data_IF_388136238047
#
_entry.id   IF_388136238047
#
_cell.length_a   1.000
_cell.length_b   1.000
_cell.length_c   1.000
_cell.angle_alpha   90.00
_cell.angle_beta   90.00
_cell.angle_gamma   90.00
#
_symmetry.space_group_name_H-M   'P 1'
#
loop_
_entity.id
_entity.type
_entity.pdbx_description
1 polymer ?
#
# COMPACT_ATOMS: atom_id res chain seq x y z
N UNK A 1 21.01 14.68 0.67
CA UNK A 1 20.15 14.18 -0.56
C UNK A 1 19.03 14.50 -0.54
N UNK A 2 18.35 14.68 -1.29
CA UNK A 2 16.84 15.05 -0.87
C UNK A 2 16.04 14.10 -1.88
N UNK A 3 15.66 13.45 -1.83
CA UNK A 3 14.58 12.15 -2.39
C UNK A 3 13.49 12.63 -2.39
N UNK A 4 13.39 13.06 -4.05
CA UNK A 4 11.74 13.76 -4.24
C UNK A 4 11.14 12.45 -4.17
N UNK A 5 10.07 12.58 -3.65
CA UNK A 5 8.84 11.65 -2.99
C UNK A 5 7.88 11.49 -4.61
N UNK A 6 8.16 11.07 -5.09
CA UNK A 6 7.35 10.80 -7.09
C UNK A 6 6.13 10.61 -6.07
N UNK A 7 5.04 11.66 -6.26
CA UNK A 7 3.17 11.04 -5.86
C UNK A 7 2.61 9.97 -6.44
N UNK A 8 3.11 8.77 -5.43
CA UNK A 8 2.75 7.12 -5.96
C UNK A 8 1.31 7.17 -6.02
N UNK A 9 0.64 7.86 -6.15
CA UNK A 9 -1.01 8.00 -5.66
C UNK A 9 -1.62 7.08 -6.80
N UNK A 10 -0.61 7.18 -7.95
CA UNK A 10 -1.55 5.87 -8.76
C UNK A 10 -2.03 4.60 -8.99
N UNK A 11 -1.17 3.89 -8.40
CA UNK A 11 -1.18 2.31 -7.79
C UNK A 11 -0.52 2.14 -6.50
N UNK A 12 -1.24 2.54 -5.34
CA UNK A 12 -1.03 2.15 -3.86
C UNK A 12 -2.36 0.65 -4.19
N UNK A 13 -1.31 -0.46 -3.57
CA UNK A 13 -2.57 -1.78 -3.56
C UNK A 13 -3.70 -1.44 -2.85
N UNK A 14 -5.00 -1.59 -3.31
CA UNK A 14 -5.80 -1.62 -1.98
C UNK A 14 -6.08 -2.92 -1.01
N UNK A 15 -5.28 -2.50 0.03
CA UNK A 15 -5.65 -3.95 0.95
C UNK A 15 -5.37 -3.33 2.82
N UNK A 16 -5.54 -4.23 4.03
CA UNK A 16 -5.57 -3.47 4.96
C UNK A 16 -4.09 -3.70 5.48
N UNK A 17 -3.96 -2.49 6.16
CA UNK A 17 -2.94 -2.23 6.52
C UNK A 17 -1.82 -3.05 7.84
N UNK A 18 -0.66 -2.86 7.71
CA UNK A 18 -0.49 -3.99 8.50
C UNK A 18 -0.30 -3.42 9.84
N UNK A 19 -0.55 -4.15 11.04
CA UNK A 19 -0.87 -4.06 12.40
C UNK A 19 0.55 -4.65 13.03
N UNK A 20 0.96 -3.61 13.97
CA UNK A 20 2.44 -3.69 14.93
C UNK A 20 1.84 -3.30 16.24
N UNK A 21 1.96 -4.22 17.42
CA UNK A 21 2.03 -3.86 18.47
C UNK A 21 3.26 -3.35 19.51
N UNK A 22 3.50 -2.16 20.25
CA UNK A 22 4.19 -1.67 20.53
C UNK A 22 3.80 -1.50 21.96
N UNK A 23 4.42 -1.78 23.09
CA UNK A 23 3.97 -2.05 24.81
C UNK A 23 2.35 -1.71 25.02
N UNK A 24 1.40 -3.00 24.38
CA UNK A 24 0.20 -3.21 24.65
C UNK A 24 -1.03 -2.13 23.52
N UNK A 25 -0.04 -1.18 22.83
CA UNK A 25 -0.40 -0.59 22.19
C UNK A 25 -0.33 -0.50 20.24
N UNK A 26 -1.76 -0.87 19.67
CA UNK A 26 -1.47 -1.46 18.63
C UNK A 26 -1.50 -0.25 17.43
N UNK A 27 -0.79 -0.26 16.61
CA UNK A 27 -0.84 0.99 15.32
C UNK A 27 -0.82 0.09 14.03
N UNK A 28 -1.10 0.94 12.89
CA UNK A 28 -1.43 1.02 11.65
C UNK A 28 -0.33 1.41 10.82
N UNK A 29 0.51 0.84 10.41
CA UNK A 29 1.68 0.69 9.32
C UNK A 29 1.51 1.30 8.13
N UNK A 30 1.24 3.07 7.92
CA UNK A 30 1.15 3.55 6.91
C UNK A 30 2.18 3.70 6.19
N UNK A 31 2.45 3.05 5.12
CA UNK A 31 4.03 3.40 4.15
C UNK A 31 3.70 4.96 3.45
N UNK A 32 2.35 5.07 2.74
CA UNK A 32 2.03 5.94 1.69
C UNK A 32 2.16 7.48 2.36
N UNK A 33 1.92 7.37 4.25
CA UNK A 33 2.19 8.71 4.75
C UNK A 33 3.05 8.33 5.88
N UNK A 34 4.35 7.75 5.61
CA UNK A 34 5.40 7.40 6.21
C UNK A 34 5.11 7.84 8.19
N UNK A 35 3.81 6.99 8.44
CA UNK A 35 3.65 7.34 9.69
C UNK A 35 2.69 5.63 10.50
N UNK A 36 2.66 5.27 11.57
CA UNK A 36 2.33 4.94 12.56
C UNK A 36 1.25 5.54 13.15
N UNK A 37 -0.13 4.95 12.83
CA UNK A 37 -1.49 5.16 13.74
C UNK A 37 -2.24 4.57 14.69
N UNK A 38 -2.16 4.76 15.84
CA UNK A 38 -3.01 4.42 16.26
C UNK A 38 -4.14 3.64 15.82
N UNK A 39 -3.99 2.14 16.07
CA UNK A 39 -5.65 1.44 15.86
C UNK A 39 -6.72 2.27 16.49
N UNK A 40 -6.99 2.37 18.04
CA UNK A 40 -7.67 2.99 18.87
C UNK A 40 -8.03 4.45 18.75
N UNK A 41 -6.94 5.12 18.63
CA UNK A 41 -7.29 6.65 18.50
C UNK A 41 -6.01 7.06 17.59
N UNK A 42 -7.05 7.57 16.33
CA UNK A 42 -6.47 7.94 15.07
C UNK A 42 -5.65 9.47 15.20
N UNK A 43 -6.05 10.13 16.12
CA UNK A 43 -5.33 11.35 16.89
C UNK A 43 -3.48 10.81 17.35
N UNK A 44 -3.49 10.07 17.93
CA UNK A 44 -1.96 9.47 18.25
C UNK A 44 -1.39 8.69 17.09
N UNK A 45 -0.62 9.23 16.78
CA UNK A 45 0.37 8.64 15.52
C UNK A 45 1.88 9.63 15.99
N UNK A 46 2.79 8.65 15.04
CA UNK A 46 4.45 8.88 14.95
C UNK A 46 4.39 8.87 13.41
N UNK A 47 5.85 9.71 13.22
CA UNK A 47 6.54 9.58 12.20
C UNK A 47 7.30 8.04 11.87
N UNK A 48 7.32 7.98 11.02
CA UNK A 48 8.61 6.72 10.93
C UNK A 48 9.93 7.65 11.36
N UNK A 49 10.16 8.93 10.47
CA UNK A 49 11.45 9.82 10.81
C UNK A 49 12.23 9.79 12.15
N UNK A 50 11.05 9.47 12.88
CA UNK A 50 11.57 9.95 14.58
C UNK A 50 11.90 7.93 14.65
N UNK A 51 12.24 7.41 13.80
CA UNK A 51 12.22 5.95 14.24
C UNK A 51 13.83 5.45 13.38
N UNK A 52 14.78 5.08 14.28
CA UNK A 52 15.77 4.76 13.38
C UNK A 52 15.60 3.24 12.46
N UNK A 53 16.04 3.64 11.47
CA UNK A 53 16.14 2.14 10.17
C UNK A 53 17.16 2.16 10.02
N UNK A 54 17.11 1.02 10.32
CA UNK A 54 18.60 -0.06 9.50
C UNK A 54 18.34 -0.71 8.65
N UNK A 55 19.41 -1.88 8.15
CA UNK A 55 18.82 -3.02 6.77
C UNK A 55 17.78 -3.62 7.42
N UNK A 56 18.09 -4.30 8.64
CA UNK A 56 17.36 -5.28 9.13
C UNK A 56 16.07 -5.11 10.15
N UNK A 57 16.04 -3.57 10.64
CA UNK A 57 15.04 -3.50 11.79
C UNK A 57 14.84 -1.73 11.90
N UNK A 58 13.91 -1.86 12.33
CA UNK A 58 13.05 -0.60 12.96
C UNK A 58 14.02 -0.16 14.51
N UNK A 59 14.58 0.19 15.07
CA UNK A 59 14.25 0.92 15.84
C UNK A 59 14.12 2.48 16.89
N UNK A 60 13.17 2.03 18.06
CA UNK A 60 12.45 3.20 18.39
C UNK A 60 12.50 3.12 20.12
N UNK A 61 12.97 4.51 20.61
CA UNK A 61 12.72 4.89 22.07
C UNK A 61 11.30 5.35 22.27
N UNK A 62 10.96 4.43 23.24
CA UNK A 62 9.18 4.56 23.41
C UNK A 62 9.07 4.95 24.90
N UNK A 63 8.40 6.33 24.71
CA UNK A 63 7.86 6.90 26.15
C UNK A 63 6.30 6.15 26.87
N UNK A 64 6.38 5.14 27.93
CA UNK A 64 5.24 4.65 28.27
C UNK A 64 4.38 5.68 29.20
N UNK A 65 4.79 7.06 29.36
CA UNK A 65 3.99 8.02 29.59
C UNK A 65 2.64 8.27 28.88
N UNK A 66 3.79 8.64 27.95
CA UNK A 66 2.59 9.17 26.52
C UNK A 66 1.88 8.45 25.73
N UNK A 67 2.20 7.04 25.72
CA UNK A 67 2.55 5.59 24.52
C UNK A 67 2.79 6.21 23.31
N UNK A 68 3.45 7.05 22.88
CA UNK A 68 4.16 7.31 21.89
C UNK A 68 6.02 7.44 21.56
N UNK A 69 6.46 7.49 20.68
CA UNK A 69 7.82 7.72 20.28
C UNK A 69 8.47 8.78 21.16
N UNK A 70 9.72 8.17 22.07
CA UNK A 70 10.04 9.33 23.07
C UNK A 70 10.50 10.91 21.46
N UNK A 71 10.38 12.00 21.73
CA UNK A 71 10.92 13.10 20.96
C UNK A 71 11.87 14.52 21.90
N UNK A 72 12.02 13.82 22.63
CA UNK A 72 12.91 14.87 23.86
C UNK A 72 14.56 14.46 23.00
N UNK A 73 15.31 16.22 23.89
CA UNK A 73 16.33 16.16 23.36
C UNK A 73 17.45 15.23 23.93
N UNK A 74 19.10 15.43 24.31
CA UNK A 74 19.98 14.58 24.93
C UNK A 74 19.54 14.99 26.30
N UNK A 75 19.34 16.10 26.59
CA UNK A 75 19.22 16.29 28.29
C UNK A 75 18.23 15.90 29.09
N UNK A 76 16.90 15.56 27.80
CA UNK A 76 15.81 15.02 28.20
C UNK A 76 15.81 13.54 28.63
N UNK A 77 16.33 12.98 27.35
CA UNK A 77 16.83 11.47 27.72
C UNK A 77 17.60 11.19 28.48
N UNK A 78 18.64 11.83 29.13
CA UNK A 78 19.72 11.86 30.08
C UNK A 78 19.30 11.86 31.33
N UNK A 79 17.65 12.81 31.75
CA UNK A 79 16.65 12.70 32.74
C UNK A 79 15.88 11.34 33.28
N UNK A 80 15.51 11.00 32.24
CA UNK A 80 14.62 10.05 32.04
C UNK A 80 14.90 8.32 30.97
N UNK A 81 16.09 8.47 31.04
CA UNK A 81 16.36 7.21 30.14
C UNK A 81 16.07 6.07 31.09
N UNK A 82 16.10 6.09 32.21
CA UNK A 82 15.42 4.30 32.80
C UNK A 82 13.79 4.34 32.92
N UNK A 83 13.33 5.41 32.46
CA UNK A 83 11.89 5.18 32.45
C UNK A 83 11.73 5.12 31.16
N UNK A 84 12.54 5.27 29.78
CA UNK A 84 12.16 4.62 28.12
C UNK A 84 12.64 3.45 28.02
N UNK A 85 11.89 2.92 26.92
CA UNK A 85 11.73 1.75 26.50
C UNK A 85 12.67 1.38 25.12
N UNK A 86 13.31 0.89 25.03
CA UNK A 86 14.14 0.78 23.47
C UNK A 86 13.19 -0.82 22.42
N UNK A 87 12.63 -0.29 21.98
CA UNK A 87 11.60 -1.57 20.80
C UNK A 87 12.50 -1.49 19.71
N UNK A 88 13.19 -2.78 19.08
CA UNK A 88 13.40 -3.18 17.85
C UNK A 88 12.60 -3.93 16.97
N UNK A 89 11.56 -3.46 16.01
CA UNK A 89 10.66 -4.29 15.00
C UNK A 89 11.84 -4.71 13.62
N UNK A 90 10.88 -5.20 12.68
CA UNK A 90 11.39 -6.01 11.58
C UNK A 90 11.98 -4.70 10.78
N UNK A 91 12.18 -4.52 9.63
CA UNK A 91 12.67 -3.80 8.44
C UNK A 91 11.20 -3.57 8.31
N UNK A 92 10.69 -2.32 7.58
CA UNK A 92 9.87 -1.49 6.44
C UNK A 92 9.79 -3.07 5.67
N UNK A 93 10.59 -3.57 4.85
CA UNK A 93 10.28 -4.66 4.34
C UNK A 93 9.86 -5.96 4.54
N UNK A 94 10.23 -6.35 5.72
CA UNK A 94 10.03 -7.15 6.77
C UNK A 94 8.40 -6.98 7.27
N UNK A 95 7.99 -6.09 7.73
CA UNK A 95 6.74 -5.69 8.26
C UNK A 95 6.08 -5.81 7.02
N UNK A 96 6.01 -4.92 6.18
CA UNK A 96 4.85 -5.15 4.74
C UNK A 96 5.79 -5.20 3.54
N UNK A 97 6.03 -6.25 3.27
CA UNK A 97 6.62 -6.50 1.67
C UNK A 97 6.09 -5.15 0.81
N UNK A 98 4.71 -6.12 1.03
CA UNK A 98 3.66 -5.01 -0.56
C UNK A 98 3.72 -4.06 0.00
N UNK A 99 3.52 -3.41 0.79
CA UNK A 99 3.94 -1.05 0.67
C UNK A 99 5.25 -1.04 0.32
N UNK A 100 6.21 -1.69 0.74
CA UNK A 100 7.71 -1.89 0.67
C UNK A 100 7.77 -1.74 -0.98
N UNK A 101 7.45 -3.25 -1.29
CA UNK A 101 7.57 -3.19 -3.26
C UNK A 101 6.96 -2.03 -3.60
N UNK A 102 5.97 -1.45 -3.34
CA UNK A 102 4.81 -0.18 -4.08
C UNK A 102 5.95 1.02 -3.79
N UNK A 103 5.93 1.02 -2.63
CA UNK A 103 7.34 2.19 -2.38
C UNK A 103 8.70 2.71 -3.07
N UNK A 104 8.92 1.35 -3.26
CA UNK A 104 10.37 1.24 -4.63
C UNK A 104 10.01 1.44 -5.81
N UNK A 105 8.49 1.22 -6.00
CA UNK A 105 7.76 1.59 -7.37
C UNK A 105 7.80 0.25 -8.25
N UNK A 106 8.19 -1.20 -7.46
CA UNK A 106 8.11 -2.65 -8.18
C UNK A 106 6.58 -2.73 -8.39
N UNK A 107 6.07 -2.93 -9.47
CA UNK A 107 4.97 -4.27 -9.69
C UNK A 107 4.16 -4.51 -9.17
N UNK A 108 3.18 -4.39 -8.62
CA UNK A 108 2.30 -5.61 -7.58
C UNK A 108 2.61 -6.74 -8.02
N UNK A 109 3.25 -7.66 -7.44
CA UNK A 109 3.54 -9.33 -7.25
C UNK A 109 1.89 -9.45 -7.51
N UNK A 110 1.22 -9.57 -8.19
CA UNK A 110 -0.16 -10.12 -8.78
C UNK A 110 0.31 -11.83 -8.43
N UNK A 111 -0.94 -12.14 -7.96
CA UNK A 111 -0.81 -13.82 -7.11
C UNK A 111 -1.76 -14.25 -8.01
N UNK A 112 -1.25 -16.17 -8.40
CA UNK A 112 -1.58 -16.43 -9.34
C UNK A 112 -2.92 -16.39 -9.18
N UNK A 113 -3.52 -15.95 -8.09
CA UNK A 113 -5.39 -15.79 -8.56
C UNK A 113 -5.51 -14.36 -9.22
N UNK A 114 -4.60 -13.78 -9.33
CA UNK A 114 -5.02 -12.36 -9.32
C UNK A 114 -4.53 -12.38 -11.18
N UNK A 115 -3.55 -13.14 -11.45
CA UNK A 115 -3.68 -13.31 -12.92
C UNK A 115 -4.70 -14.44 -13.83
N UNK A 116 -5.08 -15.01 -12.43
CA UNK A 116 -6.46 -15.66 -12.91
C UNK A 116 -7.77 -14.94 -13.04
N UNK A 117 -7.62 -13.92 -12.38
CA UNK A 117 -9.02 -13.26 -12.40
C UNK A 117 -9.09 -12.45 -13.46
N UNK A 118 -7.90 -11.96 -13.74
CA UNK A 118 -7.56 -10.75 -15.45
C UNK A 118 -7.55 -11.95 -16.34
N UNK A 119 -6.96 -13.03 -16.26
CA UNK A 119 -6.86 -13.45 -17.56
C UNK A 119 -8.49 -13.75 -17.80
N UNK A 120 -9.45 -14.04 -16.73
CA UNK A 120 -11.14 -14.24 -16.49
C UNK A 120 -11.59 -12.78 -16.98
N UNK A 121 -10.77 -11.78 -16.73
CA UNK A 121 -11.67 -10.73 -17.51
C UNK A 121 -11.40 -10.20 -19.09
N UNK A 122 -9.92 -10.24 -19.23
CA UNK A 122 -9.39 -10.48 -20.70
C UNK A 122 -10.50 -11.09 -21.57
N UNK A 123 -10.76 -12.67 -21.22
CA UNK A 123 -11.45 -13.13 -22.00
C UNK A 123 -12.95 -12.94 -21.84
N UNK A 124 -13.53 -12.81 -20.92
CA UNK A 124 -14.96 -12.31 -21.26
C UNK A 124 -14.98 -10.72 -22.31
N UNK A 125 -13.90 -9.67 -22.15
CA UNK A 125 -14.13 -8.41 -23.10
C UNK A 125 -14.03 -9.31 -24.48
N UNK A 126 -12.93 -10.04 -24.70
CA UNK A 126 -12.82 -10.42 -26.07
C UNK A 126 -14.38 -11.21 -26.23
N UNK A 127 -14.80 -12.33 -25.48
CA UNK A 127 -16.02 -12.58 -26.06
C UNK A 127 -16.97 -11.83 -26.50
N UNK A 128 -17.58 -10.62 -25.78
CA UNK A 128 -18.20 -9.47 -26.02
C UNK A 128 -17.40 -8.55 -27.22
N UNK A 129 -16.45 -8.47 -27.78
CA UNK A 129 -16.26 -7.89 -28.95
C UNK A 129 -16.55 -8.32 -30.14
N UNK A 130 -15.88 -10.11 -29.89
CA UNK A 130 -16.68 -11.16 -30.78
C UNK A 130 -17.83 -10.95 -31.59
N UNK A 131 -18.90 -10.49 -30.53
CA UNK A 131 -20.26 -11.11 -30.47
C UNK A 131 -20.52 -9.43 -31.61
N UNK A 132 -20.51 -8.38 -30.78
CA UNK A 132 -20.02 -6.87 -31.79
C UNK A 132 -19.97 -6.75 -33.32
N UNK A 133 -19.37 -7.85 -33.94
CA UNK A 133 -18.86 -8.02 -34.99
C UNK A 133 -19.54 -9.09 -36.04
N UNK A 134 -20.62 -9.72 -35.49
CA UNK A 134 -21.63 -10.51 -36.93
C UNK A 134 -22.79 -9.61 -36.91
N UNK A 135 -22.99 -8.89 -37.40
CA UNK A 135 -24.35 -8.59 -38.61
C UNK A 135 -23.90 -8.23 -40.18
N UNK A 136 -23.66 -9.32 -41.31
CA UNK A 136 -23.93 -8.68 -42.46
C UNK A 136 -24.64 -8.56 -42.65
N UNK A 137 -25.64 -7.57 -43.41
CA UNK A 137 -27.21 -7.38 -43.53
C UNK A 137 -27.36 -8.09 -44.86
N UNK A 138 -27.83 -8.93 -44.99
CA UNK A 138 -27.80 -9.43 -46.35
C UNK A 138 -28.96 -9.51 -46.70
N UNK A 139 -29.58 -8.17 -47.14
CA UNK A 139 -31.06 -8.22 -48.11
C UNK A 139 -30.59 -7.57 -49.36
N UNK A 140 -30.95 -8.61 -49.98
CA UNK A 140 -30.60 -9.00 -50.84
C UNK A 140 -31.79 -7.66 -52.07
N UNK A 141 -31.80 -6.82 -52.22
CA UNK A 141 -32.18 -5.79 -53.51
C UNK A 141 -32.83 -6.74 -54.38
N UNK A 142 -33.86 -7.40 -54.87
CA UNK A 142 -34.92 -7.61 -55.85
C UNK A 142 -34.59 -6.76 -56.95
N UNK A 143 -33.77 -6.57 -57.61
CA UNK A 143 -34.23 -5.18 -58.34
C UNK A 143 -35.27 -6.03 -59.17
N UNK A 144 -36.29 -5.41 -59.63
CA UNK A 144 -37.57 -6.20 -60.66
C UNK A 144 -37.36 -4.89 -61.86
N UNK A 145 -37.01 -5.98 -63.18
CA UNK A 145 -36.48 -5.32 -64.50
C UNK A 145 -38.08 -5.05 -64.77
N UNK A 146 -38.63 -3.44 -64.73
CA UNK A 146 -39.62 -3.56 -66.20
C UNK A 146 -38.89 -2.27 -66.90
N UNK A 147 -38.80 -3.22 -68.56
CA UNK A 147 -39.10 -2.08 -69.72
C UNK A 147 -39.31 -3.15 -70.72
N UNK A 148 -40.17 -2.60 -71.42
CA UNK A 148 -40.72 -2.31 -72.81
C UNK A 148 -40.75 -3.34 -73.46
#
# INVERSE_FOLDING_TARGET
MGYKIRAMSQNWPARKLVEIEIDEVSFYLDLRLWECRSVHDFSKKFSLDQVVMTQDKMILCWDPRTNNVFKGDHHDYSLRKDELLWYQLPSIEKLDPVGYSALMGYPPLMTATDMKKEAMRQASNQQVNRKAIKIPDTRSRKRKGKHL
#
